data_IF_326060599598
#
_entry.id   IF_326060599598
#
_cell.length_a   1.000
_cell.length_b   1.000
_cell.length_c   1.000
_cell.angle_alpha   90.00
_cell.angle_beta   90.00
_cell.angle_gamma   90.00
#
_symmetry.space_group_name_H-M   'P 1'
#
loop_
_entity.id
_entity.type
_entity.pdbx_description
1 polymer ?
#
# COMPACT_ATOMS: atom_id res chain seq x y z
N UNK A 1 3.95 -2.27 20.40
CA UNK A 1 4.46 -2.74 19.03
C UNK A 1 4.58 -4.31 19.13
N UNK A 2 3.92 -4.93 17.53
CA UNK A 2 4.14 -6.03 17.87
C UNK A 2 4.99 -6.79 18.14
N UNK A 3 4.60 -7.57 19.14
CA UNK A 3 6.22 -8.31 19.22
C UNK A 3 6.36 -9.68 18.28
N UNK A 4 5.62 -10.31 17.45
CA UNK A 4 5.93 -11.09 16.65
C UNK A 4 5.57 -10.73 15.50
N UNK A 5 5.84 -9.14 14.81
CA UNK A 5 6.14 -8.59 13.28
C UNK A 5 7.66 -9.04 13.30
N UNK A 6 8.33 -9.37 12.16
CA UNK A 6 9.47 -9.58 11.78
C UNK A 6 10.21 -8.39 10.82
N UNK A 7 9.52 -7.68 10.22
CA UNK A 7 9.79 -6.86 9.27
C UNK A 7 8.95 -5.78 9.75
N UNK A 8 9.22 -4.28 9.95
CA UNK A 8 8.40 -3.33 9.50
C UNK A 8 8.84 -2.06 7.98
N UNK A 9 8.11 -2.41 7.51
CA UNK A 9 7.49 -2.04 5.95
C UNK A 9 6.87 -0.69 6.08
N UNK A 10 6.44 -0.09 7.19
CA UNK A 10 5.98 1.48 7.12
C UNK A 10 6.45 1.87 8.54
N UNK A 11 6.95 3.18 8.17
CA UNK A 11 7.51 3.60 9.73
C UNK A 11 6.35 4.40 10.19
N UNK A 12 6.99 4.61 11.78
CA UNK A 12 6.23 5.27 12.58
C UNK A 12 6.00 6.62 12.82
N UNK A 13 6.84 7.73 11.74
CA UNK A 13 6.35 9.08 12.22
C UNK A 13 6.32 9.39 10.64
N UNK A 14 5.69 10.74 10.49
CA UNK A 14 6.04 11.42 9.90
C UNK A 14 6.97 11.66 9.02
N UNK A 15 7.35 11.65 7.21
CA UNK A 15 8.33 11.97 6.61
C UNK A 15 8.67 13.34 7.11
N UNK A 16 10.12 13.58 7.60
CA UNK A 16 10.87 14.11 7.63
C UNK A 16 12.03 14.49 6.57
N UNK A 17 12.25 15.82 5.93
CA UNK A 17 13.28 16.43 5.22
C UNK A 17 14.25 16.41 6.03
N UNK A 18 15.34 15.74 5.45
CA UNK A 18 16.56 15.72 6.45
C UNK A 18 17.63 16.76 6.02
N UNK A 19 17.00 17.16 5.10
CA UNK A 19 17.82 18.72 4.80
C UNK A 19 17.67 19.72 5.42
N UNK A 20 16.22 19.93 6.12
CA UNK A 20 15.81 20.72 7.34
C UNK A 20 16.15 20.47 8.88
N UNK A 21 16.91 19.59 8.82
CA UNK A 21 18.55 19.22 10.34
C UNK A 21 19.07 19.89 9.98
N UNK A 22 19.64 20.40 8.74
CA UNK A 22 21.49 20.64 8.75
C UNK A 22 20.96 22.69 9.21
N UNK A 23 22.67 22.75 9.90
CA UNK A 23 22.35 24.34 10.49
C UNK A 23 22.36 25.19 9.05
N UNK A 24 21.68 25.96 9.05
CA UNK A 24 21.64 27.11 9.13
C UNK A 24 22.97 28.41 9.19
N UNK A 25 22.66 29.42 8.04
CA UNK A 25 23.63 30.69 8.41
C UNK A 25 25.10 30.46 8.56
N UNK A 26 25.06 31.48 9.75
CA UNK A 26 27.02 31.50 9.81
C UNK A 26 27.26 30.15 10.18
N UNK A 27 26.52 28.91 11.27
CA UNK A 27 26.94 27.93 12.08
C UNK A 27 27.09 26.68 10.67
N UNK A 28 25.95 27.32 9.62
CA UNK A 28 26.75 26.29 8.40
C UNK A 28 28.39 26.06 8.23
N UNK A 29 28.87 27.02 8.18
CA UNK A 29 30.68 27.61 7.64
C UNK A 29 31.40 26.76 8.92
N UNK A 30 30.75 26.71 9.94
CA UNK A 30 31.78 26.28 11.11
C UNK A 30 31.32 24.54 11.36
N UNK A 31 30.08 24.08 11.23
CA UNK A 31 29.64 22.79 11.57
C UNK A 31 30.09 21.48 10.36
N UNK A 32 29.46 22.16 8.68
CA UNK A 32 30.02 21.51 7.98
C UNK A 32 31.19 21.70 7.09
N UNK A 33 31.91 20.58 7.01
CA UNK A 33 32.82 20.21 6.07
C UNK A 33 32.79 21.13 4.55
N UNK A 34 33.59 22.22 4.36
CA UNK A 34 33.20 22.72 2.87
C UNK A 34 33.74 21.93 2.04
N UNK A 35 34.65 21.16 2.45
CA UNK A 35 35.98 20.32 1.24
C UNK A 35 35.28 18.36 1.67
N UNK A 36 34.12 18.19 2.11
CA UNK A 36 33.56 17.16 2.18
C UNK A 36 31.86 16.61 1.99
N UNK A 37 31.65 15.98 1.08
CA UNK A 37 30.05 15.33 1.03
C UNK A 37 29.39 15.12 2.36
N UNK A 38 27.78 16.32 2.42
CA UNK A 38 27.58 15.87 3.32
C UNK A 38 26.88 14.67 3.55
N UNK A 39 26.85 13.68 4.68
CA UNK A 39 26.58 12.29 5.07
C UNK A 39 25.49 12.28 5.40
N UNK A 40 24.44 11.72 5.71
CA UNK A 40 23.21 11.70 6.56
C UNK A 40 22.74 9.94 6.24
N UNK A 41 22.47 9.63 7.49
CA UNK A 41 23.06 8.11 7.89
C UNK A 41 21.22 7.72 8.10
N UNK A 42 20.76 7.31 7.70
CA UNK A 42 19.18 6.47 8.28
C UNK A 42 19.67 5.09 8.58
N UNK A 43 19.38 4.95 9.73
CA UNK A 43 18.92 3.34 10.54
C UNK A 43 17.76 2.90 10.36
N UNK A 44 17.49 1.60 10.31
CA UNK A 44 15.99 0.99 9.95
C UNK A 44 15.14 2.63 10.14
N UNK A 45 15.22 2.78 8.97
CA UNK A 45 13.86 3.77 8.50
C UNK A 45 12.47 3.42 8.38
N UNK A 46 12.70 2.13 8.34
CA UNK A 46 11.33 0.94 7.76
C UNK A 46 11.21 1.50 6.96
N UNK A 47 11.22 2.38 5.96
CA UNK A 47 10.58 3.00 4.66
C UNK A 47 11.51 3.94 3.93
N UNK A 48 11.07 4.44 2.52
CA UNK A 48 11.96 5.25 1.81
C UNK A 48 11.01 6.71 1.97
N UNK A 49 10.37 7.05 3.06
CA UNK A 49 9.54 8.21 3.06
C UNK A 49 10.11 9.74 3.47
N UNK A 50 11.58 9.60 4.49
CA UNK A 50 12.72 10.54 4.90
C UNK A 50 13.30 10.60 3.30
N UNK A 51 13.53 9.99 2.83
CA UNK A 51 14.20 9.82 1.69
C UNK A 51 14.29 10.21 0.07
N UNK A 52 12.93 9.93 0.22
CA UNK A 52 12.07 10.55 -0.86
C UNK A 52 11.86 12.01 -0.60
N UNK A 53 11.35 11.98 0.42
CA UNK A 53 11.40 13.41 1.27
C UNK A 53 11.82 14.77 0.74
N UNK A 54 13.32 14.09 1.51
CA UNK A 54 14.62 14.77 1.07
C UNK A 54 15.09 15.06 -0.39
N UNK A 55 14.97 13.94 -1.04
CA UNK A 55 15.16 13.90 -2.74
C UNK A 55 14.18 14.71 -3.39
N UNK A 56 13.37 14.98 -3.27
CA UNK A 56 12.31 15.80 -3.48
C UNK A 56 12.22 16.99 -3.01
N UNK A 57 12.98 17.43 -2.05
CA UNK A 57 12.81 18.97 -1.44
C UNK A 57 14.54 19.34 -1.54
N UNK A 58 15.38 18.95 -2.04
CA UNK A 58 16.37 18.83 -1.88
C UNK A 58 16.83 20.73 -2.47
N UNK A 59 16.17 21.23 -3.26
CA UNK A 59 16.10 22.90 -4.10
C UNK A 59 15.68 23.45 -2.80
N UNK A 60 15.00 23.14 -1.64
CA UNK A 60 14.84 23.95 -0.56
C UNK A 60 15.81 24.60 0.63
N UNK A 61 17.21 24.01 0.04
CA UNK A 61 18.08 23.83 1.26
C UNK A 61 19.80 24.26 0.20
N UNK A 62 20.00 25.75 1.11
CA UNK A 62 20.85 26.58 0.40
C UNK A 62 22.03 25.55 0.39
N UNK A 63 22.26 25.40 1.69
CA UNK A 63 23.33 24.56 1.61
C UNK A 63 23.58 23.16 1.11
N UNK A 64 22.91 22.80 0.46
CA UNK A 64 22.54 21.38 -0.52
C UNK A 64 23.32 22.02 -1.44
N UNK A 65 22.72 22.96 -2.34
CA UNK A 65 22.69 23.46 -3.27
C UNK A 65 24.58 24.02 -3.42
N UNK A 66 24.36 24.29 -2.41
CA UNK A 66 26.09 25.67 -2.64
C UNK A 66 26.88 24.09 -2.28
N UNK A 67 26.84 23.07 -1.43
CA UNK A 67 27.71 22.25 -2.00
C UNK A 67 27.92 21.19 -3.46
N UNK A 68 26.54 21.71 -3.99
CA UNK A 68 26.37 21.12 -5.42
C UNK A 68 27.74 21.66 -6.06
N UNK A 69 27.69 22.89 -6.13
CA UNK A 69 28.54 23.97 -6.69
C UNK A 69 30.20 23.38 -6.74
N UNK A 70 30.86 22.65 -5.65
CA UNK A 70 31.74 22.46 -5.18
C UNK A 70 32.26 21.05 -5.48
N UNK A 71 30.90 19.93 -5.66
CA UNK A 71 32.01 18.63 -5.51
C UNK A 71 30.45 17.95 -6.51
N UNK A 72 31.18 16.90 -6.98
CA UNK A 72 30.42 15.85 -7.97
C UNK A 72 29.27 14.99 -7.08
N UNK A 73 29.51 14.58 -6.12
CA UNK A 73 28.45 14.12 -5.01
C UNK A 73 28.35 14.89 -4.31
N UNK A 74 27.30 15.86 -4.65
CA UNK A 74 27.75 16.57 -2.44
C UNK A 74 26.76 16.27 -1.54
N UNK A 75 25.69 15.31 -1.72
CA UNK A 75 24.80 15.00 -0.50
C UNK A 75 24.82 13.11 -0.72
N UNK A 76 25.30 12.35 0.27
CA UNK A 76 25.14 11.25 0.53
C UNK A 76 24.11 10.62 1.68
N UNK A 77 23.06 10.35 1.04
CA UNK A 77 21.61 9.56 1.96
C UNK A 77 22.53 7.75 2.32
N UNK A 78 22.64 7.93 2.95
CA UNK A 78 23.40 5.84 3.54
C UNK A 78 22.12 5.27 4.45
N UNK A 79 21.52 4.64 4.01
CA UNK A 79 20.38 3.40 4.36
C UNK A 79 21.09 2.20 4.64
N UNK A 80 21.10 2.10 6.15
CA UNK A 80 20.43 1.09 6.64
C UNK A 80 19.65 0.06 7.50
N UNK A 81 19.30 -0.77 6.47
CA UNK A 81 17.95 -1.87 6.80
C UNK A 81 18.96 -2.96 7.35
N UNK A 82 17.65 -3.84 8.23
CA UNK A 82 17.82 -5.14 8.72
C UNK A 82 17.85 -6.24 7.81
N UNK A 83 16.89 -5.85 6.73
CA UNK A 83 16.21 -6.67 6.10
C UNK A 83 16.66 -6.35 4.33
N UNK A 84 16.74 -7.46 3.43
CA UNK A 84 17.13 -7.01 2.37
C UNK A 84 15.60 -6.87 1.80
N UNK A 85 14.72 -7.06 1.79
CA UNK A 85 13.42 -6.75 1.50
C UNK A 85 12.68 -5.66 1.76
N UNK A 86 13.25 -4.91 3.07
CA UNK A 86 13.64 -3.96 3.53
C UNK A 86 14.15 -2.60 2.29
N UNK A 87 15.48 -3.00 2.21
CA UNK A 87 16.28 -2.69 1.20
C UNK A 87 15.55 -2.57 -0.47
N UNK A 88 15.23 -3.07 -0.59
CA UNK A 88 15.12 -3.75 -2.00
C UNK A 88 13.33 -2.68 -1.96
N UNK A 89 12.40 -2.28 -1.12
CA UNK A 89 11.26 -1.75 -1.16
C UNK A 89 11.63 -0.35 -1.41
N UNK A 90 12.97 0.20 -0.76
CA UNK A 90 13.38 1.87 -0.74
C UNK A 90 13.88 1.62 -2.10
N UNK A 91 14.34 1.13 -2.86
CA UNK A 91 14.79 1.07 -4.26
C UNK A 91 13.20 1.20 -5.26
N UNK A 92 12.27 -0.21 -4.92
CA UNK A 92 11.22 0.26 -5.55
C UNK A 92 10.60 1.76 -5.46
N UNK A 93 10.80 2.33 -4.34
CA UNK A 93 10.02 3.05 -4.15
C UNK A 93 10.56 3.90 -5.06
N UNK A 94 11.43 4.44 -4.68
CA UNK A 94 12.18 5.95 -5.75
C UNK A 94 12.23 5.58 -7.33
N UNK A 95 11.84 4.06 -7.69
CA UNK A 95 12.30 3.98 -8.66
C UNK A 95 10.91 4.47 -9.63
N UNK A 96 9.88 4.00 -8.79
CA UNK A 96 8.47 4.62 -9.00
C UNK A 96 8.29 5.95 -8.43
N UNK A 97 8.76 6.67 -8.02
CA UNK A 97 9.02 8.27 -7.84
C UNK A 97 9.82 8.51 -9.36
N UNK A 98 10.23 8.25 -9.96
CA UNK A 98 11.30 8.63 -10.77
C UNK A 98 11.05 8.26 -12.53
N UNK A 99 9.61 7.40 -12.55
CA UNK A 99 9.57 6.32 -13.64
C UNK A 99 8.53 7.82 -14.36
N UNK A 100 9.61 8.34 -15.05
CA UNK A 100 8.82 9.74 -15.96
C UNK A 100 7.66 9.09 -17.01
N UNK A 101 7.97 7.78 -17.09
CA UNK A 101 6.45 7.14 -18.26
C UNK A 101 4.88 7.04 -17.63
N UNK A 102 5.07 7.43 -16.14
CA UNK A 102 3.37 7.47 -15.65
C UNK A 102 3.41 8.90 -15.04
N UNK A 103 2.15 9.35 -16.06
CA UNK A 103 1.42 10.26 -15.26
C UNK A 103 1.62 11.14 -14.16
N UNK A 104 2.09 12.41 -13.61
CA UNK A 104 2.12 12.63 -12.28
C UNK A 104 1.11 11.92 -11.13
N UNK A 105 0.24 12.02 -11.28
CA UNK A 105 -0.92 11.72 -10.65
C UNK A 105 -1.37 10.12 -10.51
N UNK A 106 -0.76 9.70 -11.37
CA UNK A 106 -0.90 7.85 -11.28
C UNK A 106 0.51 7.45 -10.93
N UNK A 107 1.12 8.25 -11.07
CA UNK A 107 2.80 7.85 -9.81
C UNK A 107 2.18 7.71 -8.48
N UNK A 108 1.34 9.11 -8.82
CA UNK A 108 1.73 9.14 -6.52
C UNK A 108 0.39 7.90 -5.95
N UNK A 109 -0.74 7.98 -7.00
CA UNK A 109 -1.46 6.64 -6.94
C UNK A 109 -0.37 4.77 -6.67
N UNK A 110 0.40 4.99 -7.87
CA UNK A 110 1.17 3.57 -7.61
C UNK A 110 2.37 3.77 -6.56
N UNK A 111 2.88 4.60 -6.27
CA UNK A 111 3.13 5.16 -4.93
C UNK A 111 2.63 4.27 -3.85
N UNK A 112 1.41 5.40 -3.56
CA UNK A 112 0.63 4.74 -2.12
C UNK A 112 0.30 3.58 -2.12
N UNK A 113 -0.07 3.43 -3.39
CA UNK A 113 -0.68 1.56 -3.58
C UNK A 113 0.60 0.72 -2.89
N UNK A 114 1.35 0.63 -4.05
CA UNK A 114 2.69 -0.36 -3.48
C UNK A 114 3.01 -0.35 -1.99
N UNK A 115 3.23 1.14 -1.29
CA UNK A 115 3.46 1.21 -0.08
C UNK A 115 2.67 0.69 0.58
N UNK A 116 1.21 1.16 0.78
CA UNK A 116 0.53 0.70 1.71
C UNK A 116 -0.17 -0.46 1.98
N UNK A 117 -0.87 -0.59 0.44
CA UNK A 117 -1.40 -1.74 0.82
C UNK A 117 -1.03 -3.23 0.16
N UNK A 118 -1.87 -4.02 0.95
CA UNK A 118 -1.55 -5.40 0.97
C UNK A 118 -1.76 -6.03 -0.54
N UNK A 119 -2.90 -6.26 -0.96
CA UNK A 119 -3.55 -6.11 -2.28
C UNK A 119 -3.60 -5.11 -2.79
N UNK A 120 -3.24 -5.62 -4.54
CA UNK A 120 -2.83 -4.26 -5.35
C UNK A 120 -4.25 -4.48 -6.27
N UNK A 121 -4.20 -3.53 -7.26
CA UNK A 121 -4.94 -3.52 -8.33
C UNK A 121 -4.30 -4.41 -9.33
N UNK A 122 -4.64 -4.78 -10.72
CA UNK A 122 -4.16 -5.56 -11.62
C UNK A 122 -3.26 -4.89 -12.37
N UNK A 123 -3.61 -3.97 -12.64
CA UNK A 123 -2.57 -2.40 -12.84
C UNK A 123 -0.71 -2.53 -12.49
N UNK A 124 -1.17 -2.22 -10.81
CA UNK A 124 0.11 -2.16 -10.29
C UNK A 124 1.08 -3.52 -9.91
N UNK A 125 0.19 -4.46 -9.31
CA UNK A 125 0.83 -5.79 -9.82
C UNK A 125 1.89 -6.16 -10.91
N UNK A 126 1.11 -5.66 -12.21
CA UNK A 126 1.90 -6.31 -13.18
C UNK A 126 2.60 -4.87 -13.44
N UNK A 127 2.75 -3.73 -12.57
CA UNK A 127 3.81 -2.58 -12.68
C UNK A 127 4.84 -3.27 -11.97
N UNK A 128 4.53 -3.84 -10.77
CA UNK A 128 5.48 -4.69 -9.49
C UNK A 128 6.32 -5.76 -10.10
N UNK A 129 5.84 -6.17 -11.16
CA UNK A 129 6.01 -7.31 -11.77
C UNK A 129 7.55 -7.45 -12.61
N UNK A 130 7.16 -6.20 -13.59
CA UNK A 130 8.03 -5.62 -14.59
C UNK A 130 8.98 -4.34 -13.99
N UNK A 131 9.05 -3.94 -12.95
CA UNK A 131 10.12 -2.70 -12.40
C UNK A 131 10.74 -4.31 -11.54
N UNK A 132 10.40 -5.08 -10.99
CA UNK A 132 10.90 -6.11 -10.28
C UNK A 132 12.28 -6.47 -11.18
N UNK A 133 11.75 -7.40 -12.50
CA UNK A 133 12.68 -7.73 -13.54
C UNK A 133 13.81 -6.41 -13.65
N UNK A 134 13.82 -5.17 -13.99
CA UNK A 134 14.45 -4.18 -14.42
C UNK A 134 15.38 -3.41 -13.24
N UNK A 135 14.98 -3.72 -11.74
CA UNK A 135 15.64 -3.38 -10.78
C UNK A 135 16.74 -4.32 -10.40
N UNK A 136 15.85 -5.98 -10.61
CA UNK A 136 17.34 -7.07 -10.59
C UNK A 136 18.36 -6.61 -11.62
N UNK A 137 18.00 -6.72 -12.66
CA UNK A 137 18.91 -6.29 -13.49
C UNK A 137 19.68 -5.01 -13.29
N UNK A 138 19.50 -3.67 -12.97
CA UNK A 138 20.11 -3.15 -12.23
C UNK A 138 21.07 -3.06 -11.27
N UNK A 139 20.27 -3.79 -10.15
CA UNK A 139 21.14 -4.02 -8.95
C UNK A 139 22.32 -5.07 -9.52
N UNK A 140 22.09 -6.11 -10.46
CA UNK A 140 22.98 -6.99 -11.08
C UNK A 140 24.28 -6.17 -11.39
N UNK A 141 24.16 -5.39 -12.26
CA UNK A 141 24.80 -4.47 -13.17
C UNK A 141 25.60 -3.93 -11.95
N UNK A 142 25.15 -3.01 -11.18
CA UNK A 142 25.85 -2.23 -10.21
C UNK A 142 26.69 -3.39 -8.96
N UNK A 143 26.14 -4.25 -8.86
CA UNK A 143 27.04 -5.57 -8.05
C UNK A 143 28.21 -5.82 -8.71
N UNK A 144 28.22 -6.08 -9.78
CA UNK A 144 29.10 -6.43 -10.82
C UNK A 144 29.99 -5.67 -11.12
N UNK A 145 29.98 -4.22 -10.83
CA UNK A 145 31.13 -3.17 -10.91
C UNK A 145 30.74 -1.78 -12.18
N UNK A 146 29.32 -2.35 -12.77
CA UNK A 146 28.96 -1.91 -13.65
C UNK A 146 29.08 -0.07 -13.50
N UNK A 147 29.12 0.38 -14.35
CA UNK A 147 29.49 2.55 -14.02
C UNK A 147 28.56 2.97 -13.62
N UNK A 148 28.33 3.61 -12.32
CA UNK A 148 27.00 4.72 -11.62
C UNK A 148 26.72 5.27 -13.42
N UNK A 149 25.22 4.61 -13.71
CA UNK A 149 24.68 5.17 -15.36
C UNK A 149 25.31 4.39 -16.42
N UNK A 150 25.66 3.09 -16.25
CA UNK A 150 26.11 2.33 -17.64
C UNK A 150 25.91 0.96 -17.91
N UNK A 151 24.95 1.08 -18.63
CA UNK A 151 24.75 -0.14 -19.38
C UNK A 151 23.96 0.43 -20.64
N UNK A 152 24.80 0.05 -21.74
CA UNK A 152 24.26 0.32 -23.04
C UNK A 152 22.97 1.24 -23.41
N UNK A 153 22.70 2.47 -24.40
CA UNK A 153 22.16 2.35 -25.51
C UNK A 153 22.78 3.86 -26.06
N UNK A 154 23.97 4.15 -27.07
CA UNK A 154 23.67 5.19 -28.12
C UNK A 154 22.39 4.96 -28.93
N UNK A 155 21.22 5.15 -28.67
CA UNK A 155 20.58 5.24 -30.01
C UNK A 155 19.19 6.36 -28.80
N UNK A 156 19.46 7.71 -30.46
CA UNK A 156 18.15 8.53 -30.39
C UNK A 156 16.74 7.87 -30.58
N UNK A 157 16.31 8.46 -29.43
CA UNK A 157 14.87 7.59 -28.95
C UNK A 157 14.54 6.94 -27.47
N UNK A 158 14.93 7.45 -26.28
CA UNK A 158 15.51 7.07 -25.00
C UNK A 158 13.75 7.10 -24.39
N UNK A 159 13.00 6.14 -24.42
CA UNK A 159 11.69 6.25 -23.62
C UNK A 159 11.52 6.68 -22.17
N UNK A 160 11.00 7.78 -21.25
CA UNK A 160 11.02 8.18 -20.64
C UNK A 160 11.40 7.24 -18.96
N UNK A 161 10.87 6.08 -19.28
CA UNK A 161 10.89 5.15 -18.02
C UNK A 161 12.25 4.67 -17.87
N UNK A 162 13.17 4.62 -19.16
CA UNK A 162 14.83 4.32 -18.79
C UNK A 162 15.44 5.27 -18.74
N UNK A 163 14.95 6.72 -18.85
CA UNK A 163 15.40 7.98 -17.71
C UNK A 163 15.64 7.67 -16.11
N UNK A 164 14.58 6.92 -15.90
CA UNK A 164 13.95 7.34 -14.71
C UNK A 164 15.04 5.89 -13.94
N UNK A 165 15.09 5.06 -14.41
CA UNK A 165 16.41 3.99 -14.30
C UNK A 165 17.37 4.03 -14.15
N UNK A 166 17.88 4.99 -15.67
CA UNK A 166 19.62 4.95 -15.36
C UNK A 166 19.25 6.49 -14.61
N UNK A 167 18.99 7.14 -13.86
CA UNK A 167 18.75 8.50 -13.14
C UNK A 167 18.56 7.19 -11.89
N UNK A 168 18.15 6.48 -11.38
CA UNK A 168 17.82 5.44 -10.11
C UNK A 168 19.53 5.26 -10.03
N UNK A 169 19.54 4.46 -11.17
CA UNK A 169 21.50 3.52 -11.18
C UNK A 169 22.23 4.71 -10.78
N UNK A 170 22.52 6.13 -11.15
CA UNK A 170 23.35 7.24 -10.89
C UNK A 170 23.29 7.73 -9.38
N UNK A 171 22.36 7.29 -8.75
CA UNK A 171 21.89 7.69 -7.34
C UNK A 171 22.21 6.54 -6.34
N UNK A 172 22.20 5.36 -6.92
CA UNK A 172 22.22 4.06 -6.01
C UNK A 172 23.88 3.65 -5.90
N UNK A 173 24.24 3.21 -4.74
CA UNK A 173 25.64 3.15 -4.22
C UNK A 173 25.48 1.60 -3.48
N UNK A 174 25.82 0.28 -3.93
CA UNK A 174 25.81 -1.17 -3.28
C UNK A 174 27.14 -1.33 -2.77
N UNK A 175 28.10 -0.18 -3.04
CA UNK A 175 29.52 -0.62 -2.14
C UNK A 175 30.08 -1.10 -0.79
N UNK A 176 29.25 -0.30 0.09
CA UNK A 176 28.49 -0.91 1.43
C UNK A 176 28.17 -2.12 2.00
N UNK A 177 28.02 -2.72 0.76
CA UNK A 177 26.99 -4.10 1.12
C UNK A 177 27.96 -4.93 0.57
N UNK A 178 27.69 -6.21 1.35
CA UNK A 178 28.60 -7.40 1.10
C UNK A 178 28.00 -8.24 -0.07
N UNK A 179 29.31 -9.15 -0.60
CA UNK A 179 28.65 -9.85 -1.81
C UNK A 179 27.23 -10.64 -1.55
N UNK A 180 26.83 -11.09 -0.09
CA UNK A 180 25.82 -11.72 0.26
C UNK A 180 24.71 -11.32 0.75
N UNK A 181 24.91 -9.57 1.00
CA UNK A 181 23.58 -8.59 1.24
C UNK A 181 23.15 -8.43 -0.33
N UNK A 182 24.23 -8.52 -1.62
CA UNK A 182 24.03 -8.19 -2.73
C UNK A 182 22.71 -9.19 -3.46
N UNK A 183 23.67 -10.51 -3.05
CA UNK A 183 22.67 -11.62 -3.74
C UNK A 183 21.25 -11.54 -3.00
N UNK A 184 21.22 -11.46 -1.68
CA UNK A 184 19.85 -11.47 -1.01
C UNK A 184 18.70 -10.21 -1.50
N UNK A 185 19.34 -9.15 -1.83
CA UNK A 185 19.19 -7.94 -2.70
C UNK A 185 18.37 -8.58 -3.68
N UNK A 186 19.33 -8.97 -4.57
CA UNK A 186 18.48 -9.72 -5.91
C UNK A 186 17.15 -10.89 -5.73
N UNK A 187 17.70 -11.57 -4.85
CA UNK A 187 16.63 -12.82 -4.50
C UNK A 187 15.03 -11.85 -3.79
N UNK A 188 15.29 -10.96 -3.40
CA UNK A 188 14.16 -10.50 -3.21
C UNK A 188 13.47 -9.78 -3.97
N UNK A 189 14.46 -9.11 -4.61
CA UNK A 189 13.28 -8.63 -6.16
C UNK A 189 13.01 -9.97 -7.01
N UNK A 190 13.98 -11.25 -7.45
CA UNK A 190 12.99 -11.71 -7.87
C UNK A 190 12.09 -12.99 -7.33
N UNK A 191 11.71 -12.72 -5.77
CA UNK A 191 10.72 -13.21 -5.15
C UNK A 191 9.01 -12.24 -5.77
N UNK A 192 9.96 -11.26 -6.07
CA UNK A 192 8.47 -10.34 -6.37
C UNK A 192 7.78 -10.39 -8.04
N UNK A 193 8.57 -11.00 -8.77
CA UNK A 193 8.16 -11.76 -10.03
C UNK A 193 6.67 -12.64 -9.69
N UNK A 194 5.36 -12.34 -10.56
CA UNK A 194 4.41 -13.04 -10.90
C UNK A 194 4.23 -14.35 -10.80
N UNK A 195 5.25 -14.91 -11.30
CA UNK A 195 5.58 -16.67 -10.95
C UNK A 195 4.73 -17.53 -10.92
N UNK A 196 5.25 -17.45 -9.05
CA UNK A 196 4.16 -17.67 -8.29
C UNK A 196 2.87 -17.27 -7.77
N UNK A 197 1.57 -17.73 -8.09
CA UNK A 197 0.49 -17.12 -7.29
C UNK A 197 0.34 -17.62 -5.63
N UNK A 198 0.19 -16.01 -5.15
CA UNK A 198 0.18 -15.79 -3.50
C UNK A 198 -1.02 -15.62 -2.88
N UNK A 199 -1.85 -16.26 -2.04
CA UNK A 199 -2.60 -15.42 -1.37
C UNK A 199 -2.57 -14.53 -0.27
N UNK A 200 -2.67 -13.17 -0.75
CA UNK A 200 -2.36 -12.32 0.61
C UNK A 200 -3.54 -12.21 1.34
N UNK A 201 -4.25 -12.43 1.13
CA UNK A 201 -5.79 -12.53 2.02
C UNK A 201 -5.95 -13.54 2.87
N UNK A 202 -5.52 -14.56 2.46
CA UNK A 202 -4.76 -15.80 3.72
C UNK A 202 -3.98 -15.46 4.67
N UNK A 203 -2.59 -15.06 3.72
CA UNK A 203 -1.39 -14.88 4.58
C UNK A 203 -1.81 -13.24 5.54
N UNK A 204 -2.24 -12.29 5.52
CA UNK A 204 -3.03 -11.26 6.41
C UNK A 204 -4.23 -11.79 7.64
N UNK A 205 -4.67 -12.91 7.29
CA UNK A 205 -5.74 -13.55 7.77
C UNK A 205 -4.99 -14.38 8.68
N UNK A 206 -3.85 -15.27 8.50
CA UNK A 206 -3.11 -16.03 9.58
C UNK A 206 -2.24 -14.98 10.34
N UNK A 207 -2.00 -13.73 9.86
CA UNK A 207 -0.88 -13.18 10.77
C UNK A 207 -2.44 -12.37 11.76
N UNK A 208 -3.04 -11.80 11.77
CA UNK A 208 -4.48 -11.37 12.46
C UNK A 208 -4.70 -12.52 13.61
N UNK A 209 -4.73 -14.05 12.94
CA UNK A 209 -5.18 -15.09 13.43
C UNK A 209 -4.31 -14.73 15.07
N UNK A 210 -3.18 -15.40 14.53
CA UNK A 210 -1.74 -15.08 15.32
C UNK A 210 -1.41 -14.39 16.41
N UNK A 211 -1.87 -13.04 16.01
CA UNK A 211 -1.83 -11.34 16.91
C UNK A 211 -2.79 -11.64 18.08
N UNK A 212 -4.12 -12.00 17.19
CA UNK A 212 -5.56 -11.48 17.99
C UNK A 212 -5.60 -12.94 19.10
N UNK A 213 -4.74 -13.68 18.63
CA UNK A 213 -5.40 -15.47 19.40
C UNK A 213 -6.82 -15.46 20.02
N UNK A 214 -7.06 -16.07 20.46
CA UNK A 214 -8.70 -16.27 21.39
C UNK A 214 -9.43 -15.33 20.81
N UNK A 215 -8.81 -14.09 21.18
CA UNK A 215 -10.11 -12.88 20.89
C UNK A 215 -9.89 -12.62 19.34
N UNK A 216 -9.42 -13.24 18.13
CA UNK A 216 -9.63 -13.21 16.72
C UNK A 216 -11.08 -12.69 16.36
N UNK A 217 -12.07 -13.70 16.94
CA UNK A 217 -13.83 -13.39 16.65
C UNK A 217 -14.16 -11.82 17.05
N UNK A 218 -13.93 -11.36 17.67
CA UNK A 218 -13.69 -10.06 18.18
C UNK A 218 -12.89 -9.11 17.91
N UNK A 219 -12.16 -9.44 16.85
CA UNK A 219 -10.83 -8.42 16.60
C UNK A 219 -11.38 -6.75 16.07
N UNK A 220 -12.96 -7.06 15.29
CA UNK A 220 -13.28 -5.72 14.85
C UNK A 220 -13.89 -5.12 16.45
N UNK A 221 -14.19 -5.34 17.30
CA UNK A 221 -13.95 -4.67 18.99
C UNK A 221 -12.71 -4.43 19.46
N UNK A 222 -11.55 -5.31 19.33
CA UNK A 222 -10.36 -4.93 19.58
C UNK A 222 -9.69 -3.34 18.62
N UNK A 223 -9.73 -3.57 17.14
CA UNK A 223 -9.86 -2.50 16.18
C UNK A 223 -10.13 -1.28 16.94
N UNK A 224 -11.84 -1.17 17.66
CA UNK A 224 -12.13 -0.37 17.36
C UNK A 224 -12.21 0.43 18.83
N UNK A 225 -11.63 -0.28 20.12
CA UNK A 225 -10.70 -0.11 20.95
C UNK A 225 -8.75 0.57 20.81
N UNK A 226 -8.64 0.35 20.10
CA UNK A 226 -7.57 0.48 19.98
C UNK A 226 -7.47 1.59 18.86
N UNK A 227 -7.98 1.95 18.30
CA UNK A 227 -8.72 3.58 17.34
C UNK A 227 -8.99 4.59 18.56
N UNK A 228 -9.72 4.54 19.56
CA UNK A 228 -10.25 5.35 20.28
C UNK A 228 -9.53 5.68 21.13
N UNK A 229 -8.97 4.58 22.05
CA UNK A 229 -7.78 4.62 23.24
C UNK A 229 -6.89 5.10 22.86
N UNK A 230 -6.12 4.88 21.70
CA UNK A 230 -4.55 4.97 21.24
C UNK A 230 -4.58 5.95 20.13
N UNK A 231 -5.21 5.73 18.98
CA UNK A 231 -5.11 6.61 17.87
C UNK A 231 -5.85 8.04 18.15
N UNK A 232 -7.03 8.23 18.38
CA UNK A 232 -7.25 9.09 18.85
C UNK A 232 -7.09 10.15 20.14
N UNK A 233 -6.34 9.26 20.80
CA UNK A 233 -6.23 9.68 21.88
C UNK A 233 -4.81 10.68 21.95
N UNK A 234 -3.70 9.58 21.36
CA UNK A 234 -2.83 10.34 20.64
C UNK A 234 -2.86 11.63 20.12
N UNK A 235 -3.80 11.82 19.18
CA UNK A 235 -3.96 12.65 18.38
C UNK A 235 -3.49 13.14 17.09
N UNK A 236 -2.94 14.34 16.54
CA UNK A 236 -2.58 15.03 15.29
C UNK A 236 -1.18 15.49 15.76
N UNK A 237 0.18 15.00 14.98
CA UNK A 237 1.01 15.48 15.02
C UNK A 237 1.67 16.86 14.70
N UNK A 238 1.85 17.48 15.59
CA UNK A 238 1.58 19.13 15.25
C UNK A 238 0.63 20.10 15.64
N UNK A 239 -0.63 19.15 16.18
CA UNK A 239 -2.15 19.58 16.39
C UNK A 239 -2.40 19.63 17.87
N UNK A 240 -3.48 20.51 18.34
CA UNK A 240 -4.13 20.39 19.58
C UNK A 240 -4.58 18.68 19.58
N UNK A 241 -4.28 18.21 20.51
CA UNK A 241 -4.60 16.82 20.81
C UNK A 241 -6.21 16.85 21.40
N UNK A 242 -6.92 17.93 22.06
CA UNK A 242 -8.47 18.08 21.44
C UNK A 242 -9.08 17.69 20.30
N UNK A 243 -8.57 18.29 19.04
CA UNK A 243 -9.05 17.68 17.50
C UNK A 243 -8.71 16.00 17.43
N UNK A 244 -8.40 15.54 18.21
CA UNK A 244 -7.85 13.64 17.71
C UNK A 244 -7.19 13.57 16.56
N UNK A 245 -7.47 12.44 15.79
CA UNK A 245 -6.51 11.65 14.84
C UNK A 245 -7.52 12.49 13.41
N UNK A 246 -6.08 13.00 13.04
CA UNK A 246 -6.73 13.28 11.06
C UNK A 246 -6.74 11.60 10.20
N UNK A 247 -6.29 10.87 11.14
CA UNK A 247 -6.62 8.96 10.47
C UNK A 247 -7.73 9.15 10.88
N UNK A 248 -8.64 8.75 9.80
CA UNK A 248 -10.52 8.36 10.12
C UNK A 248 -10.30 6.84 10.50
N UNK A 249 -11.51 6.71 11.33
CA UNK A 249 -11.93 5.83 11.91
C UNK A 249 -12.13 4.07 10.44
N UNK A 250 -13.03 5.05 9.51
CA UNK A 250 -12.97 3.75 8.49
C UNK A 250 -11.81 3.32 7.54
N UNK A 251 -10.79 4.38 7.89
CA UNK A 251 -9.60 4.26 7.18
C UNK A 251 -8.77 3.04 8.01
N UNK A 252 -8.99 3.46 9.20
CA UNK A 252 -8.02 2.76 9.97
C UNK A 252 -8.72 1.19 10.05
N UNK A 253 -9.98 1.00 10.29
CA UNK A 253 -10.65 -0.42 10.52
C UNK A 253 -10.52 -0.82 9.09
N UNK A 254 -10.88 -0.42 7.93
CA UNK A 254 -10.90 -0.96 6.96
C UNK A 254 -9.11 -1.94 6.50
N UNK A 255 -8.42 -0.91 6.97
CA UNK A 255 -6.99 -1.20 6.87
C UNK A 255 -6.31 -2.14 7.84
N UNK A 256 -7.05 -2.62 9.23
CA UNK A 256 -6.73 -3.55 10.01
C UNK A 256 -7.24 -5.02 9.67
N UNK A 257 -8.43 -4.32 9.10
CA UNK A 257 -9.76 -5.72 9.00
C UNK A 257 -8.44 -6.29 7.41
N UNK A 258 -8.44 -5.48 6.49
CA UNK A 258 -8.32 -5.95 5.00
C UNK A 258 -6.62 -6.02 3.83
N UNK A 259 -5.73 -4.89 4.91
CA UNK A 259 -4.68 -4.89 4.86
C UNK A 259 -4.43 -3.68 3.26
N UNK A 260 -5.90 -3.14 3.14
CA UNK A 260 -5.86 -1.46 1.87
C UNK A 260 -5.96 -0.69 3.03
N UNK A 261 -5.20 0.26 2.36
CA UNK A 261 -4.89 2.08 3.36
C UNK A 261 -5.14 2.83 2.74
N UNK A 262 -5.42 2.81 1.13
CA UNK A 262 -5.63 3.37 0.06
C UNK A 262 -5.98 3.09 -1.30
N UNK A 263 -7.83 3.28 -0.85
CA UNK A 263 -8.22 2.84 -2.11
C UNK A 263 -8.61 4.38 -2.86
N UNK A 264 -8.03 3.97 -3.71
CA UNK A 264 -7.93 5.21 -4.88
C UNK A 264 -8.84 4.86 -6.45
N UNK A 265 -9.46 3.96 -6.75
CA UNK A 265 -10.05 4.22 -7.68
C UNK A 265 -11.08 2.86 -7.24
N UNK A 266 -12.13 3.24 -7.66
CA UNK A 266 -13.50 1.83 -7.51
C UNK A 266 -12.72 1.01 -8.57
N UNK A 267 -12.60 0.35 -8.01
CA UNK A 267 -11.47 -1.21 -8.60
C UNK A 267 -11.00 -2.38 -7.77
N UNK A 268 -10.90 -3.47 -8.27
CA UNK A 268 -11.03 -4.61 -7.28
C UNK A 268 -9.70 -4.81 -7.20
N UNK A 269 -9.25 -4.59 -5.59
CA UNK A 269 -8.13 -5.26 -5.53
C UNK A 269 -7.90 -6.42 -4.80
N UNK A 270 -6.90 -7.37 -5.85
CA UNK A 270 -7.07 -8.61 -5.80
C UNK A 270 -5.91 -9.46 -5.90
N UNK A 271 -4.89 -8.50 -6.51
CA UNK A 271 -3.81 -9.24 -6.62
C UNK A 271 -2.74 -9.15 -5.10
N UNK A 272 -1.67 -10.07 -4.52
CA UNK A 272 -0.88 -9.63 -3.82
C UNK A 272 0.07 -8.67 -4.40
N UNK A 273 0.18 -7.73 -3.00
CA UNK A 273 1.46 -6.89 -3.02
C UNK A 273 2.75 -7.74 -2.65
N UNK A 274 3.10 -8.23 -3.44
CA UNK A 274 4.41 -9.46 -3.49
C UNK A 274 5.76 -8.54 -3.13
N UNK A 275 5.84 -7.43 -2.66
CA UNK A 275 6.99 -6.52 -2.31
C UNK A 275 6.81 -5.89 -0.74
N UNK A 276 5.76 -6.83 -0.25
CA UNK A 276 4.95 -6.89 1.26
C UNK A 276 5.77 -8.12 1.96
N UNK A 277 5.95 -9.34 1.19
CA UNK A 277 6.27 -10.42 1.26
C UNK A 277 7.63 -10.65 2.00
N UNK A 278 8.30 -11.43 2.45
CA UNK A 278 9.56 -11.20 3.76
C UNK A 278 9.88 -12.92 3.75
N UNK A 279 10.71 -13.29 3.99
CA UNK A 279 11.48 -14.78 4.70
C UNK A 279 11.39 -14.24 6.29
N UNK A 280 10.63 -15.26 6.78
CA UNK A 280 10.99 -15.18 8.47
C UNK A 280 11.42 -16.47 8.78
N UNK A 281 13.13 -16.61 9.50
CA UNK A 281 13.39 -17.55 10.06
C UNK A 281 13.26 -17.90 11.95
N UNK A 282 13.22 -18.52 11.67
CA UNK A 282 12.84 -19.03 13.37
C UNK A 282 13.72 -20.78 13.49
N UNK A 283 13.33 -20.90 14.37
CA UNK A 283 13.77 -22.90 14.84
C UNK A 283 12.38 -23.55 15.48
N UNK A 284 12.12 -24.82 15.09
CA UNK A 284 11.47 -25.63 15.79
C UNK A 284 11.69 -25.95 17.11
N UNK A 285 10.00 -26.20 17.78
CA UNK A 285 10.01 -26.25 18.99
C UNK A 285 10.31 -27.68 19.54
N UNK A 286 11.08 -28.29 18.85
CA UNK A 286 11.36 -29.86 18.83
C UNK A 286 11.94 -29.88 20.53
N UNK A 287 12.77 -29.07 20.92
CA UNK A 287 13.44 -29.11 22.33
C UNK A 287 14.01 -27.83 22.72
N UNK A 288 13.37 -27.72 23.94
CA UNK A 288 14.15 -26.15 24.62
C UNK A 288 15.43 -26.34 25.65
N UNK A 289 16.79 -25.51 25.51
CA UNK A 289 17.69 -26.24 26.31
C UNK A 289 17.51 -25.45 27.72
N UNK A 290 18.62 -25.30 28.37
CA UNK A 290 18.68 -25.73 30.09
C UNK A 290 18.32 -23.56 30.13
N UNK A 291 18.76 -22.77 28.98
CA UNK A 291 17.59 -21.35 28.69
C UNK A 291 16.78 -21.04 28.36
N UNK A 292 15.63 -22.24 28.27
CA UNK A 292 14.76 -22.24 27.88
C UNK A 292 14.22 -21.65 26.33
N UNK A 293 15.74 -21.69 25.40
CA UNK A 293 15.74 -21.13 24.65
C UNK A 293 15.58 -22.56 23.35
N UNK A 294 14.48 -22.49 22.37
CA UNK A 294 13.73 -23.06 21.16
C UNK A 294 15.09 -23.59 20.54
N UNK A 295 15.74 -24.98 20.75
CA UNK A 295 16.65 -25.58 19.97
C UNK A 295 16.19 -26.55 19.09
N UNK A 296 16.21 -26.18 17.60
CA UNK A 296 15.23 -27.26 17.04
C UNK A 296 15.77 -26.71 15.89
N UNK A 297 15.60 -27.28 14.48
CA UNK A 297 15.94 -26.95 13.46
C UNK A 297 15.41 -25.74 12.66
N UNK A 298 16.39 -24.98 12.13
CA UNK A 298 16.27 -23.93 11.40
C UNK A 298 15.18 -23.64 10.38
N UNK A 299 14.07 -23.18 10.87
CA UNK A 299 12.79 -23.10 9.33
C UNK A 299 13.41 -21.79 8.79
N UNK A 300 13.19 -21.83 7.49
CA UNK A 300 12.44 -20.39 7.14
C UNK A 300 11.23 -20.40 6.08
N UNK A 301 10.38 -19.77 6.56
CA UNK A 301 8.42 -19.43 5.68
C UNK A 301 8.87 -18.10 4.96
N UNK A 302 8.63 -18.33 3.59
CA UNK A 302 7.89 -17.05 3.08
C UNK A 302 6.94 -16.79 3.00
N UNK A 303 6.41 -15.26 3.37
CA UNK A 303 4.94 -14.87 3.39
C UNK A 303 5.25 -13.52 3.90
N UNK A 304 3.88 -13.07 4.56
CA UNK A 304 3.33 -12.03 5.07
C UNK A 304 3.63 -11.94 6.65
N UNK A 305 4.57 -10.83 7.17
CA UNK A 305 5.47 -10.84 8.48
C UNK A 305 5.33 -9.39 8.82
N UNK A 306 4.71 -8.10 8.29
CA UNK A 306 4.79 -7.32 8.11
C UNK A 306 3.75 -6.85 9.85
N UNK A 307 3.99 -5.72 9.87
CA UNK A 307 3.12 -5.00 10.81
C UNK A 307 1.54 -5.04 10.86
N UNK A 308 0.33 -5.28 11.48
CA UNK A 308 -0.63 -5.48 11.58
C UNK A 308 -1.21 -4.21 12.24
N UNK A 309 -0.68 -3.89 13.24
CA UNK A 309 -1.57 -2.74 13.97
C UNK A 309 -0.65 -1.04 13.71
N UNK A 310 0.69 -0.79 13.17
CA UNK A 310 0.69 0.19 12.78
C UNK A 310 0.66 0.40 11.03
N UNK A 311 0.01 1.15 10.68
CA UNK A 311 -0.79 1.48 9.11
C UNK A 311 0.40 2.53 8.64
N UNK A 312 0.15 2.46 7.06
CA UNK A 312 1.46 3.55 6.61
C UNK A 312 0.86 4.82 6.84
N UNK A 313 -0.12 5.58 7.16
CA UNK A 313 -0.43 6.62 7.68
C UNK A 313 -0.30 7.34 7.79
N UNK A 314 0.94 7.00 9.01
CA UNK A 314 1.93 8.41 9.87
C UNK A 314 3.07 8.71 8.34
N UNK A 315 3.86 7.67 7.74
CA UNK A 315 4.55 8.20 7.05
C UNK A 315 4.09 9.20 6.02
N UNK A 316 3.01 9.58 5.15
CA UNK A 316 2.63 10.59 4.03
C UNK A 316 1.04 10.98 5.04
N UNK A 317 0.46 10.48 5.46
CA UNK A 317 -0.93 11.47 5.60
C UNK A 317 -1.17 11.92 7.21
N UNK A 318 0.23 12.47 7.70
CA UNK A 318 -0.20 12.82 9.47
C UNK A 318 0.48 14.00 9.39
N UNK A 319 1.53 14.40 8.32
CA UNK A 319 1.51 16.04 8.63
C UNK A 319 1.80 16.64 7.30
N UNK A 320 1.17 17.57 7.35
CA UNK A 320 1.32 18.48 5.88
C UNK A 320 1.52 19.39 6.10
N UNK A 321 2.31 20.41 5.05
CA UNK A 321 1.98 21.79 5.04
C UNK A 321 1.12 23.03 4.83
N UNK A 322 -0.06 22.32 4.61
CA UNK A 322 -1.08 22.90 3.89
C UNK A 322 -2.05 22.70 5.22
N UNK A 323 -2.18 24.30 5.40
CA UNK A 323 -3.18 24.03 7.15
C UNK A 323 -4.57 23.95 6.56
N UNK A 324 -4.81 24.03 5.64
CA UNK A 324 -6.33 23.80 5.10
C UNK A 324 -7.00 22.62 4.97
N UNK A 325 -6.50 21.32 5.07
CA UNK A 325 -6.28 20.20 5.47
C UNK A 325 -6.73 19.80 7.12
N UNK A 326 -6.24 20.70 8.26
CA UNK A 326 -6.60 20.58 9.43
C UNK A 326 -7.84 21.24 9.82
N UNK A 327 -8.56 21.47 8.88
CA UNK A 327 -9.64 22.16 9.04
C UNK A 327 -10.80 21.04 9.71
N UNK A 328 -10.99 21.89 10.77
CA UNK A 328 -12.29 21.20 11.80
C UNK A 328 -13.43 21.38 11.63
N UNK A 329 -14.38 20.62 11.52
CA UNK A 329 -15.52 21.03 11.59
C UNK A 329 -16.68 18.98 11.97
N UNK A 330 -17.50 19.88 12.94
CA UNK A 330 -18.36 19.13 13.67
C UNK A 330 -17.50 18.03 15.05
N UNK A 331 -16.36 18.60 15.55
CA UNK A 331 -15.03 17.90 16.40
C UNK A 331 -14.31 16.79 15.23
N UNK A 332 -14.34 17.41 13.99
CA UNK A 332 -13.28 15.66 13.61
C UNK A 332 -12.98 16.70 12.39
N UNK A 333 -11.88 16.10 11.88
CA UNK A 333 -10.64 16.77 10.76
C UNK A 333 -11.65 16.57 9.26
N UNK A 334 -12.23 17.55 8.33
CA UNK A 334 -12.88 17.86 7.22
C UNK A 334 -11.83 16.70 6.25
N UNK A 335 -10.92 16.85 6.43
CA UNK A 335 -9.92 15.51 5.57
C UNK A 335 -9.29 14.57 6.04
N UNK A 336 -9.08 13.62 5.44
CA UNK A 336 -8.53 12.56 6.22
C UNK A 336 -6.80 12.23 5.79
N UNK A 337 -6.15 11.21 6.57
CA UNK A 337 -4.74 10.94 6.18
C UNK A 337 -4.83 10.61 4.80
N UNK A 338 -5.73 10.01 4.12
CA UNK A 338 -5.57 9.67 2.77
C UNK A 338 -5.72 10.46 2.02
N UNK A 339 -6.46 11.72 1.67
CA UNK A 339 -6.29 13.14 1.22
C UNK A 339 -4.85 13.63 1.34
N UNK A 340 -4.40 13.53 3.13
CA UNK A 340 -3.38 14.49 3.02
C UNK A 340 -1.89 13.32 2.43
N UNK A 341 -2.17 12.42 2.85
CA UNK A 341 -1.21 11.48 1.45
C UNK A 341 -1.22 12.01 0.11
N UNK A 342 -2.21 11.90 -0.42
CA UNK A 342 -2.26 12.01 -2.31
C UNK A 342 -1.80 13.25 -2.39
N UNK A 343 -1.83 14.38 -1.24
CA UNK A 343 -1.51 15.61 -1.71
C UNK A 343 0.18 15.59 -1.71
N UNK A 344 0.48 15.02 -0.36
CA UNK A 344 1.94 15.04 0.16
C UNK A 344 2.93 14.36 -0.76
N UNK A 345 2.09 13.08 -1.29
CA UNK A 345 3.47 12.83 -2.12
C UNK A 345 3.03 13.70 -4.04
N UNK A 346 1.57 13.92 -4.14
CA UNK A 346 1.85 14.66 -5.44
C UNK A 346 2.90 16.10 -5.20
N UNK A 347 2.52 16.65 -3.99
CA UNK A 347 3.92 17.50 -3.68
C UNK A 347 5.09 17.37 -3.79
N UNK A 348 5.12 16.47 -3.25
CA UNK A 348 7.25 15.31 -3.62
C UNK A 348 7.03 15.43 -5.09
N UNK A 349 6.44 14.93 -6.02
CA UNK A 349 6.37 14.65 -7.39
C UNK A 349 6.76 16.33 -7.89
N UNK A 350 6.08 17.02 -7.99
CA UNK A 350 5.57 18.26 -8.09
C UNK A 350 7.14 18.97 -8.07
N UNK A 351 7.58 19.37 -6.59
CA UNK A 351 8.82 19.85 -5.91
C UNK A 351 10.10 19.03 -6.91
N UNK A 352 9.75 18.16 -6.91
CA UNK A 352 10.75 16.91 -7.93
C UNK A 352 11.24 17.47 -9.26
N UNK A 353 10.02 17.84 -10.00
CA UNK A 353 9.82 18.07 -11.58
C UNK A 353 10.61 19.59 -11.72
N UNK A 354 9.57 20.16 -10.72
CA UNK A 354 9.62 22.20 -11.02
C UNK A 354 10.59 22.77 -9.89
N UNK A 355 11.49 21.83 -9.10
CA UNK A 355 12.35 22.93 -7.94
C UNK A 355 10.99 23.51 -7.17
N UNK A 356 9.91 23.80 -7.21
CA UNK A 356 9.14 24.80 -6.69
C UNK A 356 8.08 24.19 -5.80
N UNK A 357 8.19 24.64 -4.57
CA UNK A 357 6.77 24.23 -3.37
C UNK A 357 5.64 24.02 -4.64
N UNK A 358 4.87 22.73 -4.41
CA UNK A 358 3.30 23.19 -4.83
C UNK A 358 2.69 23.74 -3.63
N UNK A 359 1.86 25.22 -4.06
CA UNK A 359 1.28 25.77 -3.27
C UNK A 359 -0.67 25.35 -4.16
N UNK A 360 -1.48 25.30 -3.16
CA UNK A 360 -3.21 25.54 -3.84
C UNK A 360 -3.84 26.61 -3.83
N UNK A 361 -4.17 27.40 -5.05
CA UNK A 361 -4.84 28.54 -5.09
C UNK A 361 -5.79 28.76 -4.07
N UNK A 362 -5.90 30.17 -3.84
CA UNK A 362 -6.52 30.83 -2.65
C UNK A 362 -7.97 30.10 -3.20
N UNK A 363 -8.31 29.53 -2.36
CA UNK A 363 -9.57 28.93 -2.50
C UNK A 363 -10.08 28.03 -3.22
N UNK A 364 -8.92 27.37 -4.01
CA UNK A 364 -9.24 25.67 -5.04
C UNK A 364 -9.39 24.66 -3.17
N UNK A 365 -10.13 24.05 -3.29
CA UNK A 365 -10.41 22.81 -2.52
C UNK A 365 -9.09 21.95 -3.21
N UNK A 366 -8.35 20.79 -2.10
CA UNK A 366 -7.65 20.13 -2.55
C UNK A 366 -8.50 18.67 -3.28
N UNK A 367 -8.41 17.82 -4.12
CA UNK A 367 -9.05 17.02 -4.08
C UNK A 367 -9.18 15.55 -2.98
N UNK A 368 -10.59 15.46 -3.07
CA UNK A 368 -10.75 14.46 -1.80
C UNK A 368 -11.17 12.85 -1.90
N UNK A 369 -10.25 12.63 -1.63
CA UNK A 369 -9.98 10.94 -1.95
C UNK A 369 -11.78 10.55 -0.87
N UNK A 370 -11.78 9.51 -1.57
CA UNK A 370 -13.34 9.25 -1.42
C UNK A 370 -12.67 8.69 -0.67
N UNK A 371 -14.12 8.68 0.76
CA UNK A 371 -13.99 8.07 1.79
C UNK A 371 -14.26 6.46 2.16
N UNK A 372 -12.78 5.83 2.07
CA UNK A 372 -12.97 4.11 2.15
C UNK A 372 -14.38 3.64 2.23
N UNK A 373 -14.93 3.44 1.51
CA UNK A 373 -16.08 2.30 0.46
C UNK A 373 -15.75 0.97 1.68
N UNK A 374 -15.83 0.98 2.73
CA UNK A 374 -16.12 -1.03 3.05
C UNK A 374 -17.59 -1.52 2.27
N UNK A 375 -16.92 -2.76 1.85
CA UNK A 375 -15.64 -3.65 1.92
C UNK A 375 -15.45 -3.56 0.68
N UNK A 376 -14.21 -4.25 0.34
CA UNK A 376 -13.50 -4.85 -0.66
C UNK A 376 -13.02 -6.50 -0.19
N UNK A 377 -14.04 -6.73 0.26
CA UNK A 377 -14.12 -8.09 0.67
C UNK A 377 -14.05 -9.19 -0.22
N UNK A 378 -13.50 -10.14 -0.27
CA UNK A 378 -14.16 -11.36 -1.69
C UNK A 378 -15.73 -11.83 -1.39
N UNK A 379 -16.29 -11.13 0.24
CA UNK A 379 -17.25 -12.18 0.83
C UNK A 379 -18.83 -10.75 0.05
N UNK A 380 -18.17 -9.22 0.22
CA UNK A 380 -19.03 -8.38 -0.28
C UNK A 380 -18.58 -8.01 -1.73
N UNK A 381 -18.23 -9.15 -2.50
CA UNK A 381 -17.78 -9.13 -3.99
C UNK A 381 -18.75 -10.03 -4.21
N UNK A 382 -18.77 -11.00 -3.44
CA UNK A 382 -19.73 -12.17 -4.25
C UNK A 382 -21.32 -12.13 -3.41
N UNK A 383 -21.59 -10.92 -2.69
CA UNK A 383 -22.79 -10.68 -2.34
C UNK A 383 -23.45 -9.52 -3.53
N UNK A 384 -22.54 -9.03 -4.01
CA UNK A 384 -22.84 -7.73 -5.07
C UNK A 384 -22.93 -8.51 -6.74
N UNK A 385 -21.98 -9.91 -6.76
CA UNK A 385 -22.52 -10.64 -7.98
C UNK A 385 -23.75 -11.64 -7.75
N UNK A 386 -24.10 -11.26 -6.57
CA UNK A 386 -25.08 -12.31 -6.04
C UNK A 386 -26.46 -11.30 -6.25
N UNK A 387 -26.30 -10.09 -5.93
CA UNK A 387 -27.24 -8.86 -6.07
C UNK A 387 -27.91 -8.62 -7.64
N UNK A 388 -26.42 -8.69 -8.46
CA UNK A 388 -26.68 -7.89 -10.01
C UNK A 388 -27.40 -9.35 -11.16
N UNK A 389 -27.48 -10.75 -10.35
CA UNK A 389 -27.56 -12.10 -10.99
C UNK A 389 -29.05 -12.59 -10.82
N UNK A 390 -30.44 -11.31 -10.14
CA UNK A 390 -31.53 -10.86 -10.20
C UNK A 390 -31.84 -10.44 -11.06
N UNK A 391 -32.49 -10.88 -11.95
CA UNK A 391 -33.54 -9.63 -12.84
C UNK A 391 -34.63 -9.36 -12.35
N UNK A 392 -34.69 -8.00 -12.67
CA UNK A 392 -35.66 -7.07 -11.64
C UNK A 392 -37.52 -7.50 -11.84
N UNK A 393 -38.12 -8.16 -10.73
CA UNK A 393 -39.20 -8.48 -10.47
C UNK A 393 -40.25 -7.47 -11.23
N UNK A 394 -40.70 -7.69 -12.39
CA UNK A 394 -41.68 -6.86 -13.33
C UNK A 394 -42.67 -7.34 -12.63
N UNK A 395 -43.80 -6.46 -11.87
CA UNK A 395 -45.04 -6.77 -11.95
C UNK A 395 -45.65 -6.92 -13.48
N UNK A 396 -46.15 -8.17 -13.38
CA UNK A 396 -47.25 -8.13 -14.41
C UNK A 396 -48.39 -9.48 -14.03
N UNK A 397 -49.25 -8.69 -14.00
CA UNK A 397 -50.71 -9.03 -13.57
C UNK A 397 -51.64 -9.24 -15.25
N UNK A 398 -51.60 -10.79 -15.54
CA UNK A 398 -53.39 -10.42 -16.51
C UNK A 398 -53.49 -11.72 -17.87
N UNK A 399 -54.08 -12.89 -17.76
CA UNK A 399 -54.67 -12.92 -18.64
C UNK A 399 -53.48 -14.31 -19.64
N UNK A 400 -54.12 -15.23 -19.85
CA UNK A 400 -55.84 -15.72 -20.57
C UNK A 400 -55.20 -17.02 -21.30
N UNK A 401 -55.84 -18.07 -21.00
CA UNK A 401 -56.34 -19.03 -21.76
C UNK A 401 -55.43 -20.04 -22.52
N UNK A 402 -55.74 -21.34 -22.31
CA UNK A 402 -56.00 -22.67 -23.17
C UNK A 402 -55.95 -22.29 -24.57
N UNK A 403 -55.12 -23.34 -25.16
CA UNK A 403 -55.53 -24.18 -26.51
C UNK A 403 -54.47 -25.18 -26.76
N UNK A 404 -55.08 -26.24 -26.68
CA UNK A 404 -55.52 -27.28 -26.88
C UNK A 404 -54.57 -28.22 -27.86
N UNK A 405 -54.14 -29.91 -27.94
CA UNK A 405 -54.42 -30.84 -29.00
C UNK A 405 -52.92 -31.64 -29.22
N UNK A 406 -52.58 -32.16 -29.26
CA UNK A 406 -53.44 -33.47 -29.92
C UNK A 406 -52.65 -34.71 -29.76
N UNK A 407 -53.00 -36.21 -29.33
CA UNK A 407 -52.84 -37.08 -29.74
C UNK A 407 -51.67 -37.91 -29.73
N UNK A 408 -51.54 -39.56 -29.01
CA UNK A 408 -52.60 -40.54 -29.26
C UNK A 408 -52.69 -41.49 -28.52
N UNK A 409 -53.54 -42.56 -28.50
CA UNK A 409 -53.23 -44.44 -28.13
C UNK A 409 -52.49 -44.79 -27.37
N UNK A 410 -52.68 -46.08 -26.25
CA UNK A 410 -53.73 -46.27 -25.98
C UNK A 410 -53.63 -47.71 -24.72
N UNK A 411 -54.57 -47.73 -24.19
CA UNK A 411 -54.46 -49.27 -23.65
C UNK A 411 -54.13 -49.62 -22.59
N UNK A 412 -54.93 -49.42 -21.48
CA UNK A 412 -55.39 -50.83 -20.25
C UNK A 412 -55.83 -51.15 -19.38
N UNK A 413 -56.78 -51.26 -18.63
CA UNK A 413 -56.85 -51.86 -17.36
C UNK A 413 -57.99 -51.21 -16.32
N UNK A 414 -59.13 -51.68 -16.18
CA UNK A 414 -59.96 -52.34 -14.80
C UNK A 414 -60.52 -50.77 -13.84
N UNK A 415 -61.71 -50.95 -13.84
CA UNK A 415 -62.23 -51.09 -12.02
C UNK A 415 -63.27 -49.86 -11.89
N UNK A 416 -64.66 -49.92 -12.18
CA UNK A 416 -65.54 -49.85 -11.35
C UNK A 416 -65.80 -48.72 -10.48
N UNK A 417 -66.80 -48.77 -10.36
CA UNK A 417 -68.32 -47.80 -9.42
C UNK A 417 -68.43 -46.16 -9.43
N UNK A 418 -69.83 -45.75 -10.21
CA UNK A 418 -70.96 -45.15 -9.42
C UNK A 418 -70.33 -44.41 -7.97
N UNK A 419 -70.94 -43.71 -7.58
CA UNK A 419 -72.10 -42.40 -7.87
C UNK A 419 -72.67 -40.89 -7.63
N UNK A 420 -73.21 -40.22 -8.00
CA UNK A 420 -74.14 -39.08 -7.57
C UNK A 420 -73.61 -38.20 -7.07
N UNK A 421 -74.20 -37.15 -7.14
CA UNK A 421 -74.59 -36.32 -7.90
C UNK A 421 -75.41 -34.82 -7.14
N UNK A 422 -75.32 -33.86 -8.01
CA UNK A 422 -76.21 -32.51 -7.47
C UNK A 422 -75.71 -31.76 -6.74
N UNK A 423 -75.63 -30.45 -7.08
CA UNK A 423 -76.54 -29.09 -7.86
C UNK A 423 -75.83 -27.71 -7.78
N UNK A 424 -76.11 -27.14 -8.69
CA UNK A 424 -76.87 -26.46 -9.72
C UNK A 424 -77.52 -25.44 -8.41
N UNK A 425 -77.57 -24.16 -7.69
CA UNK A 425 -77.63 -23.61 -9.07
C UNK A 425 -77.46 -21.75 -7.66
N UNK A 426 -76.83 -20.91 -7.98
CA UNK A 426 -77.44 -20.09 -8.43
C UNK A 426 -77.66 -18.36 -7.73
N UNK A 427 -77.75 -17.25 -8.77
CA UNK A 427 -78.70 -16.15 -8.26
C UNK A 427 -77.71 -15.26 -7.01
N UNK A 428 -77.02 -14.59 -7.60
CA UNK A 428 -77.12 -12.97 -8.11
C UNK A 428 -77.32 -12.06 -6.98
N UNK A 429 -76.90 -11.01 -7.02
CA UNK A 429 -77.08 -9.54 -6.51
C UNK A 429 -76.93 -9.07 -5.00
N UNK A 430 -76.22 -8.29 -4.56
CA UNK A 430 -75.67 -6.90 -5.15
C UNK A 430 -74.44 -6.17 -5.19
#
# INVERSE_FOLDING_TARGET
MDEQNVHHFWGISPALDLGSLLPEGDDAATLLPVDQPIRILQVAPYDARHTLTTICRATRHPVLQNQKRKQDEPVQLVVWEDSPEGLARHVLLLAVLLDGAIPPRERGEMLLELHGNAVLRERAAAYLDEKARQLEALVVDLASGGARGGAGASCTDEVEELRGLKALGKMLDLSLLKFQEKDQLVEALQKWRSTVSYDMVKAWDARARKWYGDRYDFRRNLVDWDYHMRLQTAGTPGQDPGHGSIIHFHHFRHWRMHGVAHELRDSHYNQPNRSLLSTAYGRTREFKDRSLRDVGRSVSAWGFWADILNGPYHCFGTLTEEQSFYKVTNKQYSRTAVDVAEHNVASLLHELRTGEQLTLAAGSEAPRAKAARGPTSLEDLQQQVAAEGQPPHGDEKAGETDMAASSAEGLSGTGSSQKAGGLCEGVSGQ
#
